data_IF_879798652219
#
_entry.id   IF_879798652219
#
_cell.length_a   1.000
_cell.length_b   1.000
_cell.length_c   1.000
_cell.angle_alpha   90.00
_cell.angle_beta   90.00
_cell.angle_gamma   90.00
#
_symmetry.space_group_name_H-M   'P 1'
#
loop_
_entity.id
_entity.type
_entity.pdbx_description
1 polymer ?
#
# COMPACT_ATOMS: atom_id res chain seq x y z
N UNK A 1 -32.13 7.89 -21.43
CA UNK A 1 -31.24 6.69 -21.69
C UNK A 1 -31.06 6.02 -20.26
N UNK A 2 -31.51 4.69 -20.40
CA UNK A 2 -31.61 3.64 -19.30
C UNK A 2 -30.34 3.10 -18.91
N UNK A 3 -29.66 3.61 -17.53
CA UNK A 3 -28.19 3.08 -17.58
C UNK A 3 -28.95 1.43 -17.38
N UNK A 4 -28.05 0.09 -17.69
CA UNK A 4 -28.17 -1.34 -17.47
C UNK A 4 -27.02 -1.19 -16.68
N UNK A 5 -27.61 -0.92 -14.91
CA UNK A 5 -27.18 -1.78 -14.15
C UNK A 5 -26.80 -2.86 -13.76
N UNK A 6 -26.30 -3.42 -14.31
CA UNK A 6 -25.87 -5.13 -13.79
C UNK A 6 -25.59 -4.81 -12.40
N UNK A 7 -27.26 -5.02 -10.75
CA UNK A 7 -27.06 -5.62 -10.33
C UNK A 7 -26.09 -6.98 -9.60
N UNK A 8 -24.99 -6.76 -9.67
CA UNK A 8 -24.04 -8.20 -9.36
C UNK A 8 -24.64 -8.93 -7.85
N UNK A 9 -25.12 -7.66 -6.83
CA UNK A 9 -25.86 -8.55 -5.64
C UNK A 9 -26.83 -9.35 -5.90
N UNK A 10 -27.77 -9.10 -6.70
CA UNK A 10 -28.88 -9.96 -7.05
C UNK A 10 -28.79 -11.34 -8.15
N UNK A 11 -27.03 -11.19 -8.61
CA UNK A 11 -26.46 -12.27 -9.26
C UNK A 11 -26.01 -13.35 -8.13
N UNK A 12 -24.83 -12.91 -7.20
CA UNK A 12 -24.57 -13.49 -6.61
C UNK A 12 -24.88 -14.07 -5.28
N UNK A 13 -26.30 -13.53 -4.92
CA UNK A 13 -27.23 -14.63 -4.23
C UNK A 13 -27.36 -14.03 -2.88
N UNK A 14 -26.71 -13.13 -2.38
CA UNK A 14 -26.56 -12.08 -1.84
C UNK A 14 -28.06 -12.14 -0.63
N UNK A 15 -28.13 -12.85 0.58
CA UNK A 15 -29.49 -13.14 1.68
C UNK A 15 -29.85 -11.54 2.19
N UNK A 16 -30.89 -11.31 1.99
CA UNK A 16 -31.54 -9.78 2.46
C UNK A 16 -31.77 -9.40 3.78
N UNK A 17 -30.67 -10.00 4.60
CA UNK A 17 -30.73 -9.80 6.25
C UNK A 17 -30.40 -7.96 6.25
N UNK A 18 -31.11 -7.32 6.87
CA UNK A 18 -30.45 -6.19 7.33
C UNK A 18 -28.80 -5.95 8.06
N UNK A 19 -28.20 -5.68 7.17
CA UNK A 19 -26.98 -5.52 7.77
C UNK A 19 -26.64 -3.78 8.54
N UNK A 20 -26.22 -4.23 9.88
CA UNK A 20 -25.63 -2.75 10.73
C UNK A 20 -24.90 -1.94 9.70
N UNK A 21 -25.43 -0.84 10.12
CA UNK A 21 -24.43 0.41 9.33
C UNK A 21 -22.69 0.00 8.99
N UNK A 22 -22.58 0.00 10.28
CA UNK A 22 -20.78 -0.16 10.35
C UNK A 22 -20.53 -1.44 9.70
N UNK A 23 -21.35 -2.11 9.57
CA UNK A 23 -20.79 -3.98 8.56
C UNK A 23 -20.92 -3.19 6.90
N UNK A 24 -21.77 -2.63 6.59
CA UNK A 24 -22.10 -2.37 5.64
C UNK A 24 -20.20 -1.06 4.86
N UNK A 25 -20.27 -0.56 5.90
CA UNK A 25 -18.95 0.57 5.93
C UNK A 25 -17.96 0.21 5.80
N UNK A 26 -17.78 -0.71 6.12
CA UNK A 26 -16.52 -1.81 6.61
C UNK A 26 -16.19 -3.01 4.75
N UNK A 27 -17.24 -3.21 5.04
CA UNK A 27 -17.45 -4.13 3.43
C UNK A 27 -17.13 -3.32 2.19
N UNK A 28 -17.70 -2.03 2.15
CA UNK A 28 -17.27 -1.07 1.20
C UNK A 28 -16.01 -0.82 1.26
N UNK A 29 -15.48 -0.47 1.54
CA UNK A 29 -14.04 -0.16 2.38
C UNK A 29 -13.10 -1.18 2.08
N UNK A 30 -13.46 -2.48 2.31
CA UNK A 30 -12.56 -3.72 1.83
C UNK A 30 -12.93 -4.00 0.32
N UNK A 31 -14.25 -4.12 -0.21
CA UNK A 31 -14.00 -3.77 -1.67
C UNK A 31 -13.24 -2.89 -2.14
N UNK A 32 -13.30 -1.60 -2.09
CA UNK A 32 -12.29 -0.20 -2.94
C UNK A 32 -10.47 -0.85 -2.59
N UNK A 33 -10.35 -1.71 -1.88
CA UNK A 33 -9.09 -1.80 -1.28
C UNK A 33 -8.60 -3.08 -2.02
N UNK A 34 -9.60 -3.75 -2.29
CA UNK A 34 -9.66 -5.12 -3.22
C UNK A 34 -9.45 -5.14 -4.50
N UNK A 35 -10.18 -4.05 -4.84
CA UNK A 35 -10.39 -3.40 -6.59
C UNK A 35 -9.32 -2.97 -6.77
N UNK A 36 -8.11 -2.10 -5.92
CA UNK A 36 -7.18 -1.49 -6.33
C UNK A 36 -5.67 -2.21 -5.98
N UNK A 37 -6.08 -3.35 -5.18
CA UNK A 37 -4.97 -4.61 -5.57
C UNK A 37 -5.05 -4.83 -6.99
N UNK A 38 -6.43 -5.69 -7.18
CA UNK A 38 -6.72 -6.72 -8.48
C UNK A 38 -6.27 -5.54 -9.66
N UNK A 39 -6.45 -4.14 -9.24
CA UNK A 39 -6.03 -3.68 -10.49
C UNK A 39 -4.74 -3.55 -10.93
N UNK A 40 -3.60 -3.35 -9.38
CA UNK A 40 -2.19 -3.60 -9.99
C UNK A 40 -2.04 -4.53 -10.15
N UNK A 41 -2.62 -6.10 -10.09
CA UNK A 41 -2.54 -7.07 -9.84
C UNK A 41 -2.63 -7.54 -11.73
N UNK A 42 -3.70 -6.94 -12.24
CA UNK A 42 -3.80 -7.18 -13.34
C UNK A 42 -2.14 -6.26 -14.06
N UNK A 43 -2.48 -4.86 -13.83
CA UNK A 43 -1.59 -4.37 -14.87
C UNK A 43 0.03 -5.17 -14.46
N UNK A 44 0.41 -5.95 -13.29
CA UNK A 44 1.71 -6.44 -13.04
C UNK A 44 1.65 -7.80 -13.67
N UNK A 45 0.45 -8.28 -14.21
CA UNK A 45 0.50 -9.56 -15.28
C UNK A 45 0.73 -9.13 -16.56
N UNK A 46 0.11 -8.27 -17.18
CA UNK A 46 0.26 -7.36 -18.54
C UNK A 46 1.53 -6.97 -18.65
N UNK A 47 2.33 -6.21 -17.28
CA UNK A 47 3.59 -5.72 -17.68
C UNK A 47 4.99 -6.92 -17.80
N UNK A 48 4.42 -8.21 -17.09
CA UNK A 48 4.89 -9.31 -17.20
C UNK A 48 4.91 -10.00 -18.11
N UNK A 49 3.76 -9.74 -19.44
CA UNK A 49 4.10 -10.55 -20.44
C UNK A 49 4.67 -9.92 -21.44
N UNK A 50 4.18 -8.46 -21.30
CA UNK A 50 5.11 -7.35 -22.19
C UNK A 50 6.61 -7.92 -21.93
N UNK A 51 6.92 -7.51 -20.54
CA UNK A 51 8.63 -7.83 -20.48
C UNK A 51 9.04 -9.02 -20.93
N UNK A 52 8.66 -10.31 -20.78
CA UNK A 52 8.65 -11.37 -21.23
C UNK A 52 8.75 -11.57 -22.84
N UNK A 53 7.89 -11.24 -23.19
CA UNK A 53 7.82 -11.06 -24.74
C UNK A 53 8.66 -10.32 -25.44
N UNK A 54 9.02 -9.08 -24.74
CA UNK A 54 10.04 -8.05 -25.34
C UNK A 54 11.47 -8.52 -25.09
N UNK A 55 12.11 -9.09 -24.11
CA UNK A 55 13.48 -10.31 -23.89
C UNK A 55 13.18 -11.47 -24.78
N UNK A 56 12.68 -12.51 -25.11
CA UNK A 56 12.25 -13.50 -26.14
C UNK A 56 12.72 -13.23 -27.84
N UNK A 57 12.10 -11.87 -27.90
CA UNK A 57 12.25 -11.54 -29.43
C UNK A 57 13.54 -11.03 -29.51
N UNK A 58 14.37 -10.57 -28.49
CA UNK A 58 15.74 -10.22 -28.79
C UNK A 58 16.41 -11.21 -28.59
N UNK A 59 16.76 -12.14 -28.30
CA UNK A 59 17.68 -13.43 -27.97
C UNK A 59 18.20 -13.72 -29.17
N UNK A 60 19.19 -13.91 -29.71
CA UNK A 60 19.80 -13.88 -31.34
C UNK A 60 20.23 -15.24 -30.80
N UNK A 61 19.43 -16.15 -32.11
CA UNK A 61 19.58 -17.69 -32.31
C UNK A 61 20.14 -17.31 -33.69
N UNK A 62 21.67 -18.09 -33.76
CA UNK A 62 22.13 -18.23 -34.99
C UNK A 62 21.29 -19.46 -35.51
N UNK A 63 21.43 -19.00 -37.33
CA UNK A 63 21.15 -19.96 -38.56
C UNK A 63 22.51 -21.00 -38.62
N UNK A 64 22.70 -21.88 -39.69
CA UNK A 64 23.29 -22.62 -39.78
C UNK A 64 24.46 -22.16 -41.19
N UNK A 65 23.30 -21.07 -41.98
CA UNK A 65 23.71 -20.52 -42.90
C UNK A 65 24.28 -18.95 -42.51
N UNK A 66 24.43 -18.41 -41.25
CA UNK A 66 24.82 -17.33 -41.05
C UNK A 66 26.43 -17.77 -40.90
N UNK A 67 27.20 -16.42 -41.51
CA UNK A 67 28.65 -16.75 -41.42
C UNK A 67 29.19 -16.54 -39.58
N UNK A 68 30.03 -17.06 -38.87
CA UNK A 68 30.24 -17.10 -37.76
C UNK A 68 31.57 -15.89 -37.44
N UNK A 69 31.65 -15.20 -38.51
CA UNK A 69 32.91 -13.95 -38.51
C UNK A 69 32.14 -12.61 -38.44
N UNK A 70 30.78 -12.61 -38.90
CA UNK A 70 29.58 -11.05 -38.60
C UNK A 70 29.28 -11.34 -37.80
N UNK A 71 29.39 -10.06 -36.66
CA UNK A 71 28.56 -10.07 -35.46
C UNK A 71 27.15 -9.92 -35.82
N UNK A 72 26.47 -10.22 -35.14
CA UNK A 72 24.69 -9.98 -35.30
C UNK A 72 24.31 -8.21 -35.50
N UNK A 73 23.86 -7.57 -35.99
CA UNK A 73 23.54 -6.63 -36.57
C UNK A 73 22.59 -6.17 -35.47
N UNK A 74 22.92 -5.31 -34.10
CA UNK A 74 22.56 -4.94 -32.72
C UNK A 74 22.40 -3.22 -32.72
N UNK A 75 21.37 -2.68 -31.61
CA UNK A 75 21.73 -1.47 -31.75
C UNK A 75 21.92 -1.02 -30.23
N UNK A 76 22.95 -1.17 -29.97
CA UNK A 76 23.13 -1.45 -27.98
C UNK A 76 22.15 -0.06 -27.48
N UNK A 77 22.06 1.04 -28.00
CA UNK A 77 21.21 2.18 -27.49
C UNK A 77 19.49 1.72 -27.45
N UNK A 78 18.83 1.20 -28.28
CA UNK A 78 17.54 0.59 -28.52
C UNK A 78 17.43 -0.64 -27.44
N UNK A 79 18.24 -1.80 -27.41
CA UNK A 79 18.63 -2.30 -26.44
C UNK A 79 18.50 -2.40 -24.97
N UNK A 80 19.16 -1.14 -24.79
CA UNK A 80 19.24 -0.73 -23.39
C UNK A 80 17.80 -0.17 -23.05
N UNK A 81 17.18 0.89 -23.88
CA UNK A 81 16.09 1.85 -23.55
C UNK A 81 15.18 0.77 -22.76
N UNK A 82 15.09 -0.22 -23.94
CA UNK A 82 13.94 -1.58 -24.11
C UNK A 82 14.31 -1.91 -22.70
N UNK A 83 15.26 -1.88 -22.53
CA UNK A 83 15.60 -3.24 -20.83
C UNK A 83 15.55 -2.38 -19.63
N UNK A 84 15.74 -1.49 -19.95
CA UNK A 84 15.56 -0.14 -18.68
C UNK A 84 13.47 0.16 -18.75
N UNK A 85 13.00 0.15 -19.89
CA UNK A 85 11.87 0.54 -20.15
C UNK A 85 10.71 -1.19 -19.31
N UNK A 86 10.80 -2.17 -19.67
CA UNK A 86 10.44 -3.21 -19.20
C UNK A 86 10.86 -3.37 -17.61
N UNK A 87 11.91 -2.87 -17.14
CA UNK A 87 12.55 -3.46 -15.88
C UNK A 87 11.80 -2.17 -15.10
N UNK A 88 11.78 -0.98 -15.26
CA UNK A 88 11.09 -0.10 -14.50
C UNK A 88 9.81 -0.43 -14.65
N UNK A 89 9.03 -0.73 -15.94
CA UNK A 89 7.26 -1.28 -15.62
C UNK A 89 7.47 -1.90 -14.81
N UNK A 90 8.21 -3.30 -14.65
CA UNK A 90 7.35 -4.44 -14.17
C UNK A 90 8.18 -3.91 -12.55
N UNK A 91 8.90 -3.29 -12.05
CA UNK A 91 9.29 -2.89 -10.54
C UNK A 91 8.25 -1.95 -10.15
N UNK A 92 7.83 -0.93 -11.05
CA UNK A 92 6.88 -0.01 -10.73
C UNK A 92 5.44 -1.20 -10.45
N UNK A 93 4.64 -1.84 -11.10
CA UNK A 93 3.67 -2.67 -11.32
C UNK A 93 4.14 -3.39 -9.80
N UNK A 94 5.25 -4.22 -9.67
CA UNK A 94 5.11 -5.29 -8.47
C UNK A 94 5.15 -4.53 -7.34
N UNK A 95 5.62 -3.29 -7.04
CA UNK A 95 5.70 -2.60 -5.93
C UNK A 95 4.55 -1.98 -5.79
N UNK A 96 3.77 -1.61 -6.88
CA UNK A 96 2.48 -0.83 -6.28
C UNK A 96 1.21 -2.51 -6.13
N UNK A 97 1.79 -2.91 -6.56
CA UNK A 97 0.78 -4.49 -6.30
C UNK A 97 1.15 -5.22 -5.08
N UNK A 98 2.25 -4.97 -4.81
CA UNK A 98 3.03 -5.27 -2.95
C UNK A 98 2.27 -4.61 -1.85
N UNK A 99 2.13 -2.98 -2.03
CA UNK A 99 2.08 -2.06 -1.10
C UNK A 99 0.59 -1.78 -1.13
N UNK A 100 -0.36 -2.26 -2.29
CA UNK A 100 -1.28 -2.19 -2.17
C UNK A 100 -2.35 -4.02 -1.45
N UNK A 101 -1.36 -4.62 -1.78
CA UNK A 101 -1.52 -5.83 -1.13
C UNK A 101 -1.56 -5.74 0.10
N UNK A 102 -0.47 -5.24 0.83
CA UNK A 102 -0.17 -4.95 2.41
C UNK A 102 -0.97 -4.49 3.03
N UNK A 103 -1.68 -3.14 1.98
CA UNK A 103 -2.70 -2.26 2.54
C UNK A 103 -3.97 -3.07 3.07
N UNK A 104 -4.41 -3.72 1.92
CA UNK A 104 -5.48 -4.49 1.58
C UNK A 104 -5.63 -5.81 3.10
N UNK A 105 -4.24 -6.29 3.44
CA UNK A 105 -4.20 -7.16 4.52
C UNK A 105 -4.25 -6.78 5.70
N UNK A 106 -3.30 -5.66 5.66
CA UNK A 106 -3.48 -4.79 7.09
C UNK A 106 -5.01 -4.11 7.21
N UNK A 107 -5.96 -3.68 6.71
CA UNK A 107 -6.72 -3.01 6.50
C UNK A 107 -6.55 -1.55 6.46
N UNK A 108 -5.56 -0.78 6.13
CA UNK A 108 -4.95 -0.02 5.80
C UNK A 108 -5.50 1.04 4.96
N UNK A 109 -5.98 2.34 5.18
CA UNK A 109 -6.26 2.87 4.22
C UNK A 109 -6.42 4.52 4.33
N UNK A 110 -5.13 5.05 4.59
CA UNK A 110 -5.08 6.44 4.95
C UNK A 110 -3.30 5.87 5.74
N UNK A 111 -2.42 7.21 5.17
CA UNK A 111 -1.12 7.18 5.83
C UNK A 111 -1.09 7.21 7.38
N UNK A 112 -1.80 8.21 8.02
CA UNK A 112 -1.94 7.83 9.28
C UNK A 112 -2.79 7.21 10.39
N UNK A 113 -3.08 5.90 9.65
CA UNK A 113 -3.76 4.73 9.98
C UNK A 113 -2.67 3.81 9.55
N UNK A 114 -1.53 4.12 8.99
CA UNK A 114 -0.48 3.25 8.36
C UNK A 114 0.44 3.39 9.36
N UNK A 115 1.04 4.90 10.30
CA UNK A 115 1.46 5.52 11.02
C UNK A 115 1.22 4.77 12.64
N UNK A 116 -0.03 4.55 12.90
CA UNK A 116 -0.88 4.17 13.97
C UNK A 116 -0.53 2.63 13.98
N UNK A 117 -1.11 1.75 13.06
CA UNK A 117 -0.96 0.45 12.60
C UNK A 117 0.36 0.05 13.33
N UNK A 118 1.33 0.75 12.14
CA UNK A 118 2.46 0.15 11.74
C UNK A 118 3.20 0.46 13.45
N UNK A 119 3.15 1.50 14.61
CA UNK A 119 3.97 2.01 15.79
C UNK A 119 3.47 0.44 16.54
N UNK A 120 2.02 0.64 16.25
CA UNK A 120 1.43 -0.87 17.30
C UNK A 120 1.88 -2.36 16.46
N UNK A 121 2.65 -2.36 15.62
CA UNK A 121 2.91 -3.58 15.21
C UNK A 121 4.51 -3.67 15.38
N UNK A 122 5.45 -2.58 15.82
CA UNK A 122 5.94 -2.72 16.00
C UNK A 122 6.56 -2.45 17.89
N UNK A 123 5.77 -2.51 18.10
CA UNK A 123 5.50 -2.75 20.14
C UNK A 123 5.71 -1.17 20.01
N UNK A 124 5.39 -0.28 19.37
CA UNK A 124 5.70 1.11 19.64
C UNK A 124 4.37 2.10 21.12
N UNK A 125 3.62 0.85 20.90
CA UNK A 125 2.73 1.00 22.27
C UNK A 125 2.59 0.37 23.77
N UNK A 126 3.50 -1.07 23.31
CA UNK A 126 3.94 -1.39 24.17
C UNK A 126 4.89 -0.14 25.39
N UNK A 127 5.74 -0.07 24.29
CA UNK A 127 6.98 0.99 24.82
C UNK A 127 6.23 2.28 25.35
N UNK A 128 5.76 2.72 24.97
CA UNK A 128 4.87 3.88 25.47
C UNK A 128 4.13 3.87 26.69
N UNK A 129 3.36 2.35 27.07
CA UNK A 129 3.18 2.25 28.32
C UNK A 129 4.07 1.89 29.31
N UNK A 130 5.32 1.31 29.02
CA UNK A 130 6.20 0.92 29.46
C UNK A 130 6.98 2.40 30.39
N UNK A 131 7.35 3.30 29.34
CA UNK A 131 7.80 4.24 29.51
C UNK A 131 6.56 5.44 30.26
N UNK A 132 5.74 5.82 30.91
CA UNK A 132 4.53 5.78 31.20
C UNK A 132 4.47 5.59 32.37
N UNK A 133 4.91 4.20 32.87
CA UNK A 133 5.31 3.50 34.20
C UNK A 133 6.48 3.87 34.79
N UNK A 134 7.63 4.16 34.04
CA UNK A 134 8.73 4.52 34.61
C UNK A 134 8.41 5.85 35.52
N UNK A 135 9.09 5.80 36.58
CA UNK A 135 9.38 6.76 37.82
C UNK A 135 9.21 7.74 37.30
N UNK A 136 8.31 9.02 37.68
CA UNK A 136 9.00 10.29 36.91
C UNK A 136 9.93 11.34 37.72
N UNK A 137 10.66 12.00 36.52
CA UNK A 137 12.32 12.62 36.83
C UNK A 137 11.33 13.64 38.42
N UNK A 138 12.18 13.95 39.27
CA UNK A 138 12.17 15.21 40.15
C UNK A 138 11.87 16.60 39.59
N UNK A 139 12.31 16.93 39.02
CA UNK A 139 12.34 18.38 37.97
C UNK A 139 10.97 18.47 37.07
N UNK A 140 10.68 17.06 36.65
CA UNK A 140 9.18 16.69 35.92
C UNK A 140 8.02 17.15 36.69
N UNK A 141 8.18 16.31 38.61
CA UNK A 141 7.57 16.63 39.40
C UNK A 141 7.12 17.82 39.48
N UNK A 142 8.26 18.48 39.62
CA UNK A 142 8.34 20.31 40.32
C UNK A 142 7.78 21.15 39.24
N UNK A 143 7.57 20.94 37.81
CA UNK A 143 6.87 22.03 37.09
C UNK A 143 5.70 21.42 36.63
N UNK A 144 5.08 19.92 37.00
CA UNK A 144 4.10 19.63 37.52
C UNK A 144 2.88 20.51 38.33
N UNK A 145 3.64 20.56 39.52
CA UNK A 145 3.30 21.31 40.31
C UNK A 145 2.82 22.75 40.27
N UNK A 146 4.26 23.14 39.98
CA UNK A 146 4.11 24.88 39.29
C UNK A 146 2.99 25.30 38.03
N UNK A 147 2.71 23.87 36.85
CA UNK A 147 1.71 24.48 36.23
C UNK A 147 0.23 23.82 37.00
N UNK A 148 0.28 23.33 37.92
CA UNK A 148 -0.71 22.63 38.59
C UNK A 148 -1.45 23.90 39.69
N UNK A 149 -0.69 24.70 40.08
CA UNK A 149 -0.58 26.11 40.71
C UNK A 149 -0.98 27.17 40.45
N UNK A 150 -0.38 27.12 38.96
CA UNK A 150 -0.66 28.47 38.27
C UNK A 150 -2.38 28.28 37.06
N UNK A 151 -2.57 26.68 37.21
CA UNK A 151 -4.06 27.08 36.86
C UNK A 151 -5.28 26.64 37.57
N UNK A 152 -4.82 26.06 38.70
CA UNK A 152 -5.68 26.31 39.86
C UNK A 152 -5.99 28.04 40.74
N UNK A 153 -4.96 28.59 40.81
CA UNK A 153 -4.56 29.94 41.35
C UNK A 153 -5.68 30.78 40.15
N UNK A 154 -5.98 30.69 39.08
CA UNK A 154 -6.71 31.49 38.19
C UNK A 154 -8.35 30.92 38.65
N UNK A 155 -8.23 29.87 39.10
CA UNK A 155 -9.96 29.48 39.22
C UNK A 155 -10.51 30.56 40.54
N UNK A 156 -9.62 30.75 41.42
CA UNK A 156 -10.20 31.44 42.88
C UNK A 156 -9.97 33.04 42.70
N UNK A 157 -9.71 33.46 41.92
CA UNK A 157 -9.97 34.98 41.33
C UNK A 157 -11.68 35.69 41.10
N UNK A 158 -12.29 34.64 40.42
CA UNK A 158 -13.50 34.95 40.49
C UNK A 158 -14.67 34.50 41.50
N UNK A 159 -14.65 35.28 42.62
CA UNK A 159 -15.97 35.36 43.67
C UNK A 159 -15.76 36.44 43.98
#
# INVERSE_FOLDING_TARGET
MSSIGIDFGKVLGKSSNPKSEAVVKYNERRFYQAAIFYSFTIVTYVASKIAYRGIIRRRYLPNFYQHNHVPPKFSFYKDALSAVTHASLLATSSLAMFTTGAFWYFDISSVSEFGIRMKRYMGGAEAEEELSKMPIDQETLDLQNMLTDLISGDSDEKK
#
